data_IF_923817152009
#
_entry.id   IF_923817152009
#
_cell.length_a   1.000
_cell.length_b   1.000
_cell.length_c   1.000
_cell.angle_alpha   90.00
_cell.angle_beta   90.00
_cell.angle_gamma   90.00
#
_symmetry.space_group_name_H-M   'P 1'
#
loop_
_entity.id
_entity.type
_entity.pdbx_description
1 polymer ?
#
# COMPACT_ATOMS: atom_id res chain seq x y z
N UNK A 1 -1.86 -41.37 -3.59
CA UNK A 1 -1.25 -41.23 -2.31
C UNK A 1 0.04 -40.65 -2.21
N UNK A 2 0.08 -39.39 -2.48
CA UNK A 2 1.53 -38.77 -2.13
C UNK A 2 1.77 -38.63 -0.79
N UNK A 3 2.81 -38.60 -0.32
CA UNK A 3 3.55 -38.52 1.00
C UNK A 3 4.51 -38.01 1.28
N UNK A 4 5.53 -37.20 1.68
CA UNK A 4 6.40 -36.01 2.31
C UNK A 4 6.57 -34.79 1.60
N UNK A 5 5.76 -34.13 1.54
CA UNK A 5 6.17 -32.71 3.06
C UNK A 5 7.95 -31.80 3.06
N UNK A 6 7.53 -30.65 3.31
CA UNK A 6 8.68 -29.84 3.58
C UNK A 6 8.93 -28.81 2.35
N UNK A 7 8.63 -27.91 2.13
CA UNK A 7 9.09 -26.65 1.66
C UNK A 7 8.78 -25.27 1.56
N UNK A 8 7.65 -25.14 2.24
CA UNK A 8 6.89 -23.46 2.62
C UNK A 8 8.04 -22.66 2.94
N UNK A 9 8.91 -21.80 2.40
CA UNK A 9 9.59 -20.91 3.08
C UNK A 9 9.18 -19.60 1.81
N UNK A 10 8.95 -18.79 2.72
CA UNK A 10 8.10 -17.41 2.35
C UNK A 10 9.43 -16.74 2.67
N UNK A 11 9.76 -15.55 1.55
CA UNK A 11 11.39 -14.51 1.47
C UNK A 11 10.34 -13.22 1.30
N UNK A 12 10.68 -12.64 2.22
CA UNK A 12 10.15 -11.16 2.03
C UNK A 12 11.21 -10.42 2.55
N UNK A 13 11.19 -8.90 1.96
CA UNK A 13 12.09 -7.76 3.07
C UNK A 13 13.01 -8.45 3.66
N UNK A 14 14.22 -9.19 3.06
CA UNK A 14 15.22 -9.73 3.75
C UNK A 14 14.81 -10.56 5.00
N UNK A 15 13.68 -11.07 5.37
CA UNK A 15 13.38 -12.22 6.20
C UNK A 15 12.74 -13.07 5.45
N UNK A 16 13.31 -14.51 6.36
CA UNK A 16 12.89 -15.68 5.82
C UNK A 16 12.14 -16.55 7.04
N UNK A 17 10.71 -16.61 6.76
CA UNK A 17 9.52 -17.29 7.15
C UNK A 17 9.63 -18.67 6.73
N UNK A 18 9.64 -19.68 7.59
CA UNK A 18 9.65 -21.09 7.18
C UNK A 18 8.48 -21.82 8.69
N UNK A 19 7.63 -22.14 7.77
CA UNK A 19 6.47 -22.61 8.05
C UNK A 19 6.78 -24.43 8.41
N UNK A 20 7.78 -24.64 8.19
CA UNK A 20 8.26 -26.42 8.50
C UNK A 20 8.76 -26.46 9.85
N UNK A 21 9.44 -25.31 10.18
CA UNK A 21 10.08 -25.04 11.46
C UNK A 21 9.57 -24.43 12.58
N UNK A 22 8.25 -23.41 12.25
CA UNK A 22 7.51 -22.39 12.95
C UNK A 22 8.57 -21.14 13.06
N UNK A 23 9.44 -20.92 12.39
CA UNK A 23 10.79 -19.92 12.90
C UNK A 23 10.82 -18.72 11.61
N UNK A 24 10.66 -17.53 12.45
CA UNK A 24 11.32 -16.27 11.59
C UNK A 24 12.43 -15.94 11.52
N UNK A 25 13.42 -15.63 10.82
CA UNK A 25 14.95 -14.83 10.06
C UNK A 25 14.83 -13.89 9.89
N UNK A 26 15.28 -13.15 10.84
CA UNK A 26 15.97 -12.04 10.38
C UNK A 26 16.96 -11.83 9.43
N UNK A 27 17.31 -10.68 8.44
CA UNK A 27 18.73 -10.71 7.90
C UNK A 27 19.66 -10.69 8.55
N UNK A 28 20.08 -10.06 10.09
CA UNK A 28 21.16 -10.29 10.70
C UNK A 28 20.74 -11.54 11.76
N UNK A 29 19.68 -11.68 12.47
CA UNK A 29 19.53 -12.87 13.35
C UNK A 29 18.02 -13.45 13.26
N UNK A 30 17.80 -14.79 13.85
CA UNK A 30 16.50 -15.32 14.17
C UNK A 30 15.37 -14.57 14.98
N UNK A 31 14.47 -14.04 14.46
CA UNK A 31 13.42 -13.15 15.84
C UNK A 31 12.39 -14.60 15.89
N UNK A 32 12.07 -14.56 17.23
CA UNK A 32 11.05 -14.79 18.29
C UNK A 32 9.76 -14.28 18.11
N UNK A 33 8.65 -14.60 17.71
CA UNK A 33 7.14 -14.11 17.58
C UNK A 33 6.03 -15.22 18.63
N UNK A 34 5.67 -14.55 19.72
CA UNK A 34 4.49 -15.73 20.04
C UNK A 34 3.80 -15.98 19.11
N UNK A 35 3.64 -17.39 19.84
CA UNK A 35 2.42 -18.45 19.01
C UNK A 35 1.06 -17.71 17.81
N UNK A 36 0.50 -16.87 18.39
CA UNK A 36 -0.38 -15.47 18.18
C UNK A 36 -0.14 -15.27 17.09
N UNK A 37 0.96 -14.38 17.87
CA UNK A 37 2.09 -13.56 16.21
C UNK A 37 2.52 -14.17 15.62
N UNK A 38 2.74 -15.12 15.27
CA UNK A 38 3.55 -16.36 14.31
C UNK A 38 2.34 -16.78 13.64
N UNK A 39 1.44 -17.08 14.09
CA UNK A 39 0.25 -17.72 13.41
C UNK A 39 -0.27 -16.97 12.21
N UNK A 40 -0.72 -15.11 12.89
CA UNK A 40 -1.34 -14.37 11.88
C UNK A 40 0.09 -13.82 11.36
N UNK A 41 0.88 -13.94 11.51
CA UNK A 41 2.32 -13.53 10.49
C UNK A 41 2.13 -14.92 9.04
N UNK A 42 2.00 -15.92 9.56
CA UNK A 42 2.14 -17.19 8.83
C UNK A 42 1.06 -16.99 7.74
N UNK A 43 -0.95 -16.61 8.38
CA UNK A 43 -1.56 -16.07 7.70
C UNK A 43 -1.47 -15.44 6.56
N UNK A 44 -0.77 -14.68 7.10
CA UNK A 44 -0.68 -12.65 6.16
C UNK A 44 0.03 -13.28 4.81
N UNK A 45 1.18 -14.06 5.37
CA UNK A 45 2.42 -14.28 4.54
C UNK A 45 1.48 -15.13 3.04
N UNK A 46 1.24 -16.40 4.06
CA UNK A 46 0.25 -16.70 2.25
C UNK A 46 -0.94 -16.44 1.98
N UNK A 47 -1.33 -14.85 2.72
CA UNK A 47 -2.03 -13.90 1.38
C UNK A 47 -1.15 -12.59 1.39
N UNK A 48 0.35 -12.92 0.90
CA UNK A 48 0.47 -11.83 0.47
C UNK A 48 0.21 -10.71 -0.42
N UNK A 49 0.38 -9.57 0.18
CA UNK A 49 -0.37 -8.84 -1.15
C UNK A 49 -1.97 -8.34 -1.36
N UNK A 50 -2.97 -9.12 -0.40
CA UNK A 50 -3.94 -9.36 -0.32
C UNK A 50 -4.52 -8.66 1.29
N UNK A 51 -5.66 -8.24 1.40
CA UNK A 51 -5.99 -7.34 2.34
C UNK A 51 -6.85 -8.55 3.14
N UNK A 52 -6.49 -8.95 4.62
CA UNK A 52 -7.14 -10.17 4.94
C UNK A 52 -7.98 -9.28 6.24
N UNK A 53 -9.09 -9.75 6.43
CA UNK A 53 -9.89 -8.94 7.26
C UNK A 53 -9.68 -9.14 8.63
N UNK A 54 -10.32 -8.55 9.65
CA UNK A 54 -9.79 -8.48 10.90
C UNK A 54 -10.48 -9.85 11.58
N UNK A 55 -11.63 -9.96 11.41
CA UNK A 55 -12.71 -11.08 11.59
C UNK A 55 -11.61 -12.46 11.15
N UNK A 56 -11.01 -12.68 10.05
CA UNK A 56 -10.57 -13.88 9.08
C UNK A 56 -9.02 -13.86 9.92
N UNK A 57 -8.23 -13.07 10.56
CA UNK A 57 -6.79 -12.91 11.70
C UNK A 57 -7.69 -13.34 13.05
N UNK A 58 -8.48 -13.24 13.57
CA UNK A 58 -8.97 -13.56 14.64
C UNK A 58 -9.53 -14.93 14.77
N UNK A 59 -10.42 -14.96 13.65
CA UNK A 59 -10.72 -16.55 13.67
C UNK A 59 -9.66 -17.29 14.07
N UNK A 60 -8.45 -17.11 12.61
CA UNK A 60 -7.26 -18.43 12.51
C UNK A 60 -6.33 -18.53 13.66
N UNK A 61 -5.91 -17.01 14.42
CA UNK A 61 -5.67 -16.91 15.37
C UNK A 61 -6.15 -17.74 17.08
N UNK A 62 -7.30 -17.41 16.78
CA UNK A 62 -8.22 -17.38 17.75
C UNK A 62 -9.09 -18.58 17.98
N UNK A 63 -9.20 -19.79 17.45
CA UNK A 63 -10.38 -20.07 17.04
C UNK A 63 -11.28 -20.61 17.84
N UNK A 64 -12.61 -20.26 18.24
CA UNK A 64 -13.70 -20.60 18.92
C UNK A 64 -13.35 -19.75 19.97
N UNK A 65 -12.03 -18.95 20.47
CA UNK A 65 -12.07 -18.03 21.43
C UNK A 65 -12.84 -16.77 21.22
N UNK A 66 -13.72 -15.69 21.77
CA UNK A 66 -14.19 -14.39 21.67
C UNK A 66 -13.06 -13.40 22.24
N UNK A 67 -12.27 -13.15 21.35
CA UNK A 67 -11.18 -11.65 21.75
C UNK A 67 -11.65 -10.71 21.24
N UNK A 68 -11.23 -9.78 21.70
CA UNK A 68 -11.52 -8.14 21.66
C UNK A 68 -10.72 -7.86 20.53
N UNK A 69 -10.53 -6.71 19.77
CA UNK A 69 -9.49 -6.06 18.55
C UNK A 69 -8.37 -5.48 19.13
N UNK A 70 -8.12 -5.54 20.58
CA UNK A 70 -6.81 -5.65 21.12
C UNK A 70 -5.84 -6.42 21.51
N UNK A 71 -6.68 -7.66 21.41
CA UNK A 71 -5.71 -8.96 21.12
C UNK A 71 -5.27 -8.76 20.46
N UNK A 72 -5.89 -8.63 18.55
CA UNK A 72 -5.45 -8.18 17.33
C UNK A 72 -4.40 -7.49 17.34
N UNK A 73 -4.40 -6.32 18.06
CA UNK A 73 -3.85 -5.10 17.72
C UNK A 73 -1.99 -5.51 18.40
N UNK A 74 -2.20 -5.70 19.54
CA UNK A 74 -1.37 -6.23 20.32
C UNK A 74 0.01 -7.40 19.83
N UNK A 75 -1.02 -8.30 18.83
CA UNK A 75 -0.47 -9.13 18.21
C UNK A 75 0.20 -8.70 16.59
N UNK A 76 -0.31 -7.34 16.08
CA UNK A 76 -0.20 -6.92 15.09
C UNK A 76 1.48 -5.98 15.18
N UNK A 77 1.31 -5.90 16.37
CA UNK A 77 2.58 -4.46 16.92
C UNK A 77 3.46 -5.34 17.19
N UNK A 78 3.49 -6.66 17.72
CA UNK A 78 4.87 -7.23 18.07
C UNK A 78 4.84 -7.90 16.75
N UNK A 79 4.25 -8.11 15.74
CA UNK A 79 4.54 -8.71 14.57
C UNK A 79 5.79 -7.43 13.59
N UNK A 80 5.33 -6.21 13.68
CA UNK A 80 6.02 -4.77 13.42
C UNK A 80 7.08 -4.64 13.72
N UNK A 81 7.25 -4.65 15.16
CA UNK A 81 8.23 -4.77 15.99
C UNK A 81 9.65 -5.82 15.60
N UNK A 82 8.93 -7.07 15.14
CA UNK A 82 10.29 -7.88 14.42
C UNK A 82 10.45 -7.52 12.97
N UNK A 83 9.49 -7.50 12.10
CA UNK A 83 9.76 -7.11 10.69
C UNK A 83 9.44 -5.92 9.98
N UNK A 84 9.30 -4.75 10.64
CA UNK A 84 9.20 -3.09 10.63
C UNK A 84 7.85 -2.95 10.22
N UNK A 85 7.95 -1.46 10.98
CA UNK A 85 6.17 -1.42 10.44
C UNK A 85 5.72 -1.27 8.84
N UNK A 86 6.36 -0.99 8.08
CA UNK A 86 5.73 -0.53 6.85
C UNK A 86 5.41 -1.77 5.90
N UNK A 87 6.41 -3.26 6.57
CA UNK A 87 6.11 -4.49 5.96
C UNK A 87 4.48 -5.06 6.59
N UNK A 88 3.69 -4.49 7.57
CA UNK A 88 2.30 -4.94 8.08
C UNK A 88 1.68 -3.99 7.75
N UNK A 89 1.03 -3.39 7.01
CA UNK A 89 0.44 -2.15 6.48
C UNK A 89 -1.52 -2.20 6.87
N UNK A 90 -2.23 -1.45 7.81
CA UNK A 90 -3.18 -1.38 8.04
C UNK A 90 -4.55 -0.61 7.10
N UNK A 91 -4.85 -1.52 6.86
CA UNK A 91 -6.32 -0.62 6.03
C UNK A 91 -7.09 -0.26 6.63
N UNK A 92 -7.40 0.90 7.27
CA UNK A 92 -9.08 1.24 7.66
C UNK A 92 -10.08 1.15 7.42
N UNK A 93 -10.52 0.07 8.31
CA UNK A 93 -11.86 -0.85 8.57
C UNK A 93 -12.03 -1.78 7.41
N UNK A 94 -10.77 -2.18 7.14
CA UNK A 94 -10.84 -3.51 6.38
C UNK A 94 -9.81 -4.68 6.59
N UNK A 95 -8.46 -4.00 7.52
CA UNK A 95 -7.74 -5.28 8.02
C UNK A 95 -6.57 -4.90 7.56
N UNK A 96 -5.59 -6.07 7.96
CA UNK A 96 -4.35 -5.95 7.81
C UNK A 96 -3.68 -6.36 6.22
N UNK A 97 -2.70 -6.16 5.76
CA UNK A 97 -1.86 -6.60 4.65
C UNK A 97 -0.35 -6.58 4.95
N UNK A 98 0.08 -8.08 4.54
CA UNK A 98 1.42 -7.59 4.09
C UNK A 98 1.98 -7.77 3.00
N UNK A 99 2.73 -6.40 2.88
CA UNK A 99 3.37 -6.17 1.87
C UNK A 99 4.23 -6.97 0.99
N UNK A 100 4.31 -7.30 -0.15
CA UNK A 100 4.84 -8.13 -0.88
C UNK A 100 6.07 -7.34 -1.48
N UNK A 101 7.46 -8.09 -1.50
CA UNK A 101 8.63 -7.76 -1.43
C UNK A 101 8.21 -6.63 -2.48
N UNK A 102 8.92 -5.54 -2.10
CA UNK A 102 8.97 -4.07 -2.90
C UNK A 102 8.53 -4.14 -4.33
N UNK A 103 7.02 -4.42 -4.80
CA UNK A 103 6.71 -2.63 -5.73
C UNK A 103 7.12 -1.65 -4.49
N UNK A 104 8.08 -1.73 -4.99
CA UNK A 104 8.39 0.57 -4.82
C UNK A 104 7.48 1.00 -4.52
N UNK A 105 6.70 0.71 -3.78
CA UNK A 105 6.46 2.85 -3.37
C UNK A 105 7.49 3.37 -2.88
N UNK A 106 7.46 4.49 -4.23
CA UNK A 106 8.82 5.67 -3.79
C UNK A 106 8.53 5.63 -2.43
N UNK A 107 9.61 5.92 -1.72
CA UNK A 107 10.09 6.17 -0.65
C UNK A 107 9.71 7.84 -0.67
N UNK A 108 8.29 8.13 -0.78
CA UNK A 108 8.14 9.48 -0.53
C UNK A 108 8.07 9.57 1.12
N UNK A 109 9.61 10.13 1.33
CA UNK A 109 10.03 11.12 2.50
C UNK A 109 8.94 12.63 2.42
N UNK A 110 7.98 12.13 2.81
CA UNK A 110 6.79 13.68 2.55
C UNK A 110 5.66 13.02 1.97
N UNK A 111 4.54 14.32 2.66
CA UNK A 111 3.24 14.13 2.25
C UNK A 111 3.39 13.89 0.63
N UNK A 112 2.99 12.91 0.11
CA UNK A 112 3.19 12.58 -1.09
C UNK A 112 2.25 13.32 -1.97
N UNK A 113 3.05 14.17 -3.28
CA UNK A 113 2.81 15.37 -3.50
C UNK A 113 1.74 14.59 -5.41
N UNK A 114 0.80 15.00 -5.25
CA UNK A 114 -0.25 14.91 -6.09
C UNK A 114 -0.34 15.89 -7.55
N UNK A 115 0.24 15.37 -8.78
CA UNK A 115 -0.29 16.51 -9.75
C UNK A 115 -1.33 15.89 -10.52
N UNK A 116 -2.31 16.95 -10.73
CA UNK A 116 -3.61 16.60 -11.28
C UNK A 116 -3.58 17.46 -12.68
N UNK A 117 -3.04 16.81 -13.44
CA UNK A 117 -3.21 17.19 -15.14
C UNK A 117 -4.40 17.58 -15.64
N UNK A 118 -4.50 18.86 -16.85
CA UNK A 118 -5.56 19.09 -17.71
C UNK A 118 -6.33 17.67 -18.34
N UNK A 119 -7.70 17.36 -17.63
CA UNK A 119 -8.36 16.54 -18.44
C UNK A 119 -8.44 17.06 -19.93
N UNK A 120 -8.96 16.16 -21.19
CA UNK A 120 -8.63 15.86 -22.14
C UNK A 120 -10.31 16.15 -22.71
N UNK A 121 -9.99 17.28 -23.54
CA UNK A 121 -11.41 17.77 -24.04
C UNK A 121 -11.68 16.37 -25.23
N UNK A 122 -12.36 15.25 -25.06
CA UNK A 122 -12.72 14.25 -26.05
C UNK A 122 -14.21 14.80 -26.71
N UNK A 123 -14.74 15.94 -26.41
CA UNK A 123 -15.63 16.83 -27.37
C UNK A 123 -15.20 17.51 -28.60
N UNK A 124 -14.06 17.70 -28.62
CA UNK A 124 -13.48 19.21 -29.36
C UNK A 124 -13.86 20.33 -29.38
N UNK A 125 -15.53 20.62 -28.78
CA UNK A 125 -15.61 21.83 -29.06
C UNK A 125 -14.93 22.93 -27.56
N UNK A 126 -14.79 23.96 -28.18
CA UNK A 126 -14.10 24.70 -27.61
C UNK A 126 -14.68 25.26 -25.85
N UNK A 127 -16.10 25.22 -26.17
CA UNK A 127 -17.10 25.73 -25.27
C UNK A 127 -16.76 24.74 -24.13
N UNK A 128 -16.52 23.71 -24.27
CA UNK A 128 -16.44 22.37 -23.11
C UNK A 128 -15.09 23.08 -22.54
N UNK A 129 -14.00 23.59 -23.05
CA UNK A 129 -12.73 23.81 -22.52
C UNK A 129 -12.44 24.31 -21.29
N UNK A 130 -13.51 25.13 -20.65
CA UNK A 130 -13.78 26.35 -19.21
C UNK A 130 -14.41 24.92 -18.27
N UNK A 131 -15.06 24.16 -18.59
CA UNK A 131 -16.02 22.78 -18.48
C UNK A 131 -14.98 22.01 -17.64
N UNK A 132 -14.02 21.46 -18.11
CA UNK A 132 -13.17 20.16 -18.09
C UNK A 132 -11.67 21.16 -16.88
N UNK A 133 -11.58 22.59 -17.39
CA UNK A 133 -10.56 23.07 -16.34
C UNK A 133 -11.11 23.35 -15.15
N UNK A 134 -12.90 23.52 -15.15
CA UNK A 134 -13.48 23.08 -13.85
C UNK A 134 -13.16 22.07 -12.89
N UNK A 135 -13.57 21.04 -13.43
CA UNK A 135 -13.58 19.99 -12.77
C UNK A 135 -11.88 19.29 -12.42
N UNK A 136 -11.18 19.81 -12.88
CA UNK A 136 -9.68 20.22 -12.62
C UNK A 136 -9.14 20.62 -11.32
N UNK A 137 -10.08 22.01 -11.02
CA UNK A 137 -9.97 22.38 -9.81
C UNK A 137 -10.99 22.04 -8.46
N UNK A 138 -12.05 21.45 -8.97
CA UNK A 138 -12.54 20.81 -8.12
C UNK A 138 -12.00 19.74 -7.62
N UNK A 139 -11.37 18.90 -7.98
CA UNK A 139 -10.32 17.52 -7.90
C UNK A 139 -9.37 18.26 -7.11
N UNK A 140 -8.55 19.36 -7.31
CA UNK A 140 -7.18 19.99 -6.68
C UNK A 140 -7.97 20.71 -5.04
N UNK A 141 -9.17 21.32 -5.33
CA UNK A 141 -9.49 21.73 -4.04
C UNK A 141 -9.97 20.81 -2.88
N UNK A 142 -10.50 19.39 -3.48
CA UNK A 142 -10.86 18.03 -3.02
C UNK A 142 -9.92 17.36 -2.33
N UNK A 143 -8.98 17.44 -3.53
CA UNK A 143 -7.27 16.55 -3.13
C UNK A 143 -6.76 17.68 -1.91
N UNK A 144 -6.81 18.82 -1.69
CA UNK A 144 -5.88 19.48 -0.95
C UNK A 144 -6.61 19.87 0.22
N UNK A 145 -7.43 19.52 0.68
CA UNK A 145 -8.43 19.31 1.82
C UNK A 145 -8.21 18.24 2.42
N UNK A 146 -7.86 17.23 2.25
CA UNK A 146 -6.76 16.00 2.92
C UNK A 146 -5.78 16.34 2.85
N UNK A 147 -5.35 17.10 4.50
CA UNK A 147 -4.25 17.22 4.69
C UNK A 147 -2.93 15.56 4.80
N UNK A 148 -3.39 14.96 4.23
CA UNK A 148 -2.35 13.39 4.09
C UNK A 148 -1.62 13.28 2.41
N UNK A 149 -1.88 14.52 1.54
CA UNK A 149 -1.25 14.93 0.59
C UNK A 149 -1.01 16.27 0.11
N UNK A 150 -0.12 16.46 -0.36
CA UNK A 150 0.67 17.81 -1.01
C UNK A 150 0.08 17.32 -2.66
N UNK A 151 -0.45 18.82 -2.85
CA UNK A 151 -1.20 19.16 -4.68
C UNK A 151 -0.18 20.26 -5.20
N UNK A 152 0.15 19.95 -6.07
CA UNK A 152 0.92 20.62 -6.97
C UNK A 152 -0.07 21.50 -7.68
N UNK A 153 -0.17 22.88 -7.67
CA UNK A 153 -1.66 23.80 -8.10
C UNK A 153 -0.88 23.87 -10.15
N UNK A 154 -2.38 24.30 -10.82
CA UNK A 154 -2.57 24.93 -11.58
C UNK A 154 -1.40 25.34 -12.64
N UNK A 155 -0.81 25.95 -12.52
CA UNK A 155 0.17 26.72 -13.26
C UNK A 155 1.24 26.18 -13.50
N UNK A 156 1.94 24.87 -12.67
CA UNK A 156 3.09 23.94 -12.63
C UNK A 156 2.30 22.54 -13.41
N UNK A 157 0.68 22.25 -13.67
CA UNK A 157 0.62 20.94 -14.21
C UNK A 157 0.18 21.49 -15.89
N UNK A 158 -0.50 22.44 -15.75
CA UNK A 158 -0.98 22.67 -17.05
C UNK A 158 -0.14 23.07 -18.50
N UNK A 159 0.61 23.39 -18.43
CA UNK A 159 1.94 23.30 -19.34
C UNK A 159 2.74 22.30 -20.04
N UNK A 160 1.89 20.66 -19.11
CA UNK A 160 2.36 19.51 -19.91
C UNK A 160 1.19 18.85 -20.24
N UNK A 161 0.25 19.56 -20.85
CA UNK A 161 -1.47 18.58 -21.13
C UNK A 161 -1.14 18.07 -22.48
N UNK A 162 -0.15 18.57 -23.34
CA UNK A 162 -0.25 18.11 -24.45
C UNK A 162 1.04 16.35 -24.52
N UNK A 163 0.88 15.85 -23.54
CA UNK A 163 2.62 15.22 -23.48
C UNK A 163 1.63 13.38 -23.45
N UNK A 164 2.06 12.42 -24.22
CA UNK A 164 1.57 11.10 -24.52
C UNK A 164 2.07 10.17 -23.08
N UNK A 165 1.31 9.10 -23.30
CA UNK A 165 1.21 8.15 -21.86
C UNK A 165 2.79 7.78 -21.93
N UNK A 166 3.49 7.84 -22.43
CA UNK A 166 4.98 7.25 -22.54
C UNK A 166 6.18 8.30 -21.99
N UNK A 167 5.52 9.70 -21.92
CA UNK A 167 6.80 11.07 -21.12
C UNK A 167 6.50 10.72 -19.54
N UNK A 168 5.64 10.57 -19.13
CA UNK A 168 5.30 10.05 -17.98
C UNK A 168 6.31 10.08 -16.71
N UNK A 169 7.30 9.22 -17.30
CA UNK A 169 8.42 9.31 -16.00
C UNK A 169 9.04 10.12 -16.07
N UNK A 170 9.59 11.19 -17.25
CA UNK A 170 10.06 12.40 -17.18
C UNK A 170 9.18 13.70 -16.70
N UNK A 171 8.18 13.62 -16.94
CA UNK A 171 7.23 14.86 -16.51
C UNK A 171 7.15 14.34 -14.99
N UNK A 172 7.08 13.60 -14.35
CA UNK A 172 7.24 13.38 -12.59
C UNK A 172 8.51 13.64 -12.58
N UNK A 173 9.72 13.49 -12.61
CA UNK A 173 10.64 14.13 -12.37
C UNK A 173 10.70 14.98 -12.72
N UNK A 174 10.68 15.71 -13.98
CA UNK A 174 10.38 17.44 -13.78
C UNK A 174 9.18 17.95 -12.98
N UNK A 175 8.09 18.06 -12.79
CA UNK A 175 7.00 18.49 -12.33
C UNK A 175 6.98 18.24 -10.44
N UNK A 176 8.39 17.29 -10.10
CA UNK A 176 8.57 16.77 -8.79
C UNK A 176 7.17 16.24 -7.99
N UNK A 177 6.32 15.48 -8.82
CA UNK A 177 5.24 15.01 -8.21
C UNK A 177 5.43 13.47 -8.09
N UNK A 178 4.89 12.70 -7.14
CA UNK A 178 5.20 11.16 -6.86
C UNK A 178 3.87 10.48 -7.54
N UNK A 179 2.55 11.10 -7.84
CA UNK A 179 1.81 10.70 -8.21
C UNK A 179 1.09 11.59 -9.54
N UNK A 180 0.48 11.18 -10.82
CA UNK A 180 -0.21 11.98 -11.52
C UNK A 180 -1.65 11.29 -11.92
N UNK A 181 -2.36 12.40 -11.85
CA UNK A 181 -3.95 12.14 -11.95
C UNK A 181 -4.35 12.28 -13.27
N UNK A 182 -4.81 11.45 -14.23
CA UNK A 182 -5.31 12.62 -15.48
C UNK A 182 -6.98 11.39 -15.25
N UNK A 183 -7.59 12.27 -15.91
CA UNK A 183 -8.88 12.00 -16.58
C UNK A 183 -9.56 12.14 -18.15
N UNK A 184 -9.55 11.38 -18.51
CA UNK A 184 -10.68 11.23 -19.94
C UNK A 184 -11.72 12.22 -20.02
#
# INVERSE_FOLDING_TARGET
MAIATADQTFRFGGFTLDLARGTLRGPDEPLFLRPKAYTLLTHLARNMGRIVPKSELMEVAWPGIFVTEDSLTQSIREIRKAIGEDMVRTVSKRGYMLAAEAEQSPEIGGQPIVAVLRFRNESGDPADEAIVDGFAEDIINGLARFGTVTVLARNSSFSFASFARTEWPQIRSRIGADFLVEGS
#
